data_IF_067423815328
#
_entry.id   IF_067423815328
#
_cell.length_a   1.000
_cell.length_b   1.000
_cell.length_c   1.000
_cell.angle_alpha   90.00
_cell.angle_beta   90.00
_cell.angle_gamma   90.00
#
_symmetry.space_group_name_H-M   'P 1'
#
loop_
_entity.id
_entity.type
_entity.pdbx_description
1 polymer ?
#
# COMPACT_ATOMS: atom_id res chain seq x y z
N UNK A 1 12.62 -13.55 12.20
CA UNK A 1 12.58 -12.26 10.81
C UNK A 1 13.78 -11.90 10.97
N UNK A 2 14.05 -11.67 9.54
CA UNK A 2 15.77 -11.04 9.30
C UNK A 2 15.64 -10.26 7.42
N UNK A 3 16.20 -9.24 7.73
CA UNK A 3 15.78 -9.13 6.44
C UNK A 3 16.77 -9.30 4.72
N UNK A 4 15.77 -9.62 4.05
CA UNK A 4 16.30 -11.10 3.08
C UNK A 4 15.40 -11.92 2.98
N UNK A 5 15.16 -12.35 4.38
CA UNK A 5 14.58 -13.80 4.34
C UNK A 5 13.12 -13.74 3.42
N UNK A 6 12.47 -14.82 3.01
CA UNK A 6 11.02 -15.33 2.57
C UNK A 6 10.17 -15.06 4.00
N UNK A 7 9.26 -14.49 4.17
CA UNK A 7 8.07 -14.49 5.52
C UNK A 7 6.90 -14.78 4.56
N UNK A 8 6.13 -16.21 5.42
CA UNK A 8 5.07 -16.41 5.23
C UNK A 8 3.67 -15.58 5.54
N UNK A 9 3.41 -14.68 5.18
CA UNK A 9 2.43 -14.07 5.74
C UNK A 9 0.76 -14.77 5.12
N UNK A 10 -0.02 -15.46 6.37
CA UNK A 10 -1.22 -15.57 5.79
C UNK A 10 -2.35 -14.30 6.74
N UNK A 11 -3.38 -13.89 5.85
CA UNK A 11 -4.06 -12.99 6.71
C UNK A 11 -5.82 -13.83 6.54
N UNK A 12 -6.59 -13.97 7.34
CA UNK A 12 -7.99 -14.84 7.54
C UNK A 12 -8.79 -13.43 8.03
N UNK A 13 -9.97 -13.54 7.24
CA UNK A 13 -10.92 -12.08 7.37
C UNK A 13 -11.93 -13.25 7.00
N UNK A 14 -13.22 -13.07 8.04
CA UNK A 14 -14.01 -13.55 8.45
C UNK A 14 -15.30 -12.69 8.73
N UNK A 15 -16.28 -12.23 7.84
CA UNK A 15 -17.01 -11.08 8.11
C UNK A 15 -15.90 -9.37 8.84
N UNK A 16 -16.12 -9.30 10.22
CA UNK A 16 -15.31 -8.11 10.72
C UNK A 16 -14.37 -8.66 11.32
N UNK A 17 -14.22 -9.55 11.56
CA UNK A 17 -12.72 -10.19 12.18
C UNK A 17 -11.82 -10.45 11.39
N UNK A 18 -10.71 -9.76 11.71
CA UNK A 18 -9.12 -9.99 11.00
C UNK A 18 -8.42 -10.82 11.84
N UNK A 19 -7.46 -11.87 11.67
CA UNK A 19 -6.25 -12.43 12.13
C UNK A 19 -5.24 -12.26 11.00
N UNK A 20 -4.19 -11.88 11.37
CA UNK A 20 -2.82 -11.80 10.88
C UNK A 20 -1.93 -12.72 11.38
N UNK A 21 -1.67 -13.49 10.37
CA UNK A 21 -0.02 -14.61 11.10
C UNK A 21 0.99 -14.31 10.31
N UNK A 22 1.97 -14.25 10.84
CA UNK A 22 3.80 -14.46 10.28
C UNK A 22 4.14 -15.44 10.60
N UNK A 23 5.19 -15.94 9.46
CA UNK A 23 5.22 -17.54 9.91
C UNK A 23 4.70 -18.24 10.94
N UNK A 24 3.30 -18.30 10.65
CA UNK A 24 2.33 -19.21 11.56
C UNK A 24 2.11 -18.77 12.46
N UNK A 25 3.15 -17.73 13.51
CA UNK A 25 2.60 -16.81 14.73
C UNK A 25 1.43 -16.31 14.53
N UNK A 26 0.59 -16.03 15.21
CA UNK A 26 -0.68 -15.27 15.22
C UNK A 26 -0.25 -13.60 15.71
N UNK A 27 -0.31 -12.61 15.12
CA UNK A 27 0.48 -11.62 15.40
C UNK A 27 -1.04 -10.60 15.64
N UNK A 28 -1.54 -10.36 14.88
CA UNK A 28 -2.98 -9.68 14.91
C UNK A 28 -4.39 -10.36 14.94
N UNK A 29 -4.88 -10.05 15.63
CA UNK A 29 -6.34 -10.64 16.05
C UNK A 29 -7.25 -9.39 16.43
N UNK A 30 -8.25 -8.97 15.54
CA UNK A 30 -8.77 -7.89 15.91
C UNK A 30 -10.44 -7.37 14.90
N UNK A 31 -11.39 -7.08 15.96
CA UNK A 31 -12.60 -7.11 15.02
C UNK A 31 -12.97 -5.33 15.41
N UNK A 32 -13.52 -5.66 13.92
CA UNK A 32 -13.85 -4.44 13.57
C UNK A 32 -15.47 -3.51 13.68
N UNK A 33 -15.35 -2.61 15.05
CA UNK A 33 -17.15 -2.46 15.25
C UNK A 33 -17.53 -1.61 14.54
N UNK A 34 -17.59 -1.00 13.42
CA UNK A 34 -17.57 0.20 12.44
C UNK A 34 -17.72 -0.31 11.00
N UNK A 35 -17.19 -1.57 10.34
CA UNK A 35 -17.37 -1.83 9.49
C UNK A 35 -18.63 -1.44 8.60
N UNK A 36 -18.77 -0.84 7.61
CA UNK A 36 -19.77 -0.84 6.82
C UNK A 36 -20.37 -2.16 6.34
N UNK A 37 -21.71 -2.56 5.84
CA UNK A 37 -22.09 -3.70 5.24
C UNK A 37 -21.40 -3.95 3.84
N UNK A 38 -21.03 -2.77 3.22
CA UNK A 38 -20.30 -2.67 2.09
C UNK A 38 -18.93 -3.50 1.49
N UNK A 39 -18.53 -3.00 2.77
CA UNK A 39 -16.68 -3.54 3.28
C UNK A 39 -16.97 -5.34 3.29
N UNK A 40 -18.01 -5.96 3.48
CA UNK A 40 -18.12 -7.17 3.68
C UNK A 40 -17.20 -8.83 2.31
N UNK A 41 -17.37 -7.25 1.39
CA UNK A 41 -16.84 -8.52 0.35
C UNK A 41 -15.68 -7.03 -0.66
N UNK A 42 -14.65 -7.59 -1.15
CA UNK A 42 -13.86 -6.78 -2.22
C UNK A 42 -12.67 -7.39 -2.75
N UNK A 43 -11.64 -6.91 -3.80
CA UNK A 43 -10.83 -7.12 -3.93
C UNK A 43 -9.48 -6.90 -3.46
N UNK A 44 -8.36 -7.87 -3.15
CA UNK A 44 -7.42 -8.47 -2.36
C UNK A 44 -6.45 -7.11 -3.27
N UNK A 45 -5.73 -6.68 -2.59
CA UNK A 45 -4.20 -5.77 -3.10
C UNK A 45 -2.91 -5.65 -2.67
N UNK A 46 -1.85 -5.79 -2.96
CA UNK A 46 -0.62 -5.83 -2.01
C UNK A 46 -0.26 -4.46 -2.44
N UNK A 47 0.30 -3.82 -1.59
CA UNK A 47 1.24 -2.48 -1.49
C UNK A 47 2.65 -2.85 -1.34
N UNK A 48 3.60 -2.10 -2.12
CA UNK A 48 4.52 -1.99 -1.97
C UNK A 48 5.23 -0.43 -1.95
N UNK A 49 5.70 0.09 -0.73
CA UNK A 49 6.67 1.11 -0.97
C UNK A 49 7.81 1.13 -1.42
N UNK A 50 8.56 1.12 -2.58
CA UNK A 50 9.71 1.44 -2.82
C UNK A 50 10.01 2.61 -2.22
N UNK A 51 11.57 2.66 -1.97
CA UNK A 51 12.55 4.08 -1.73
C UNK A 51 12.83 4.67 -2.88
N UNK A 52 12.09 5.82 -3.45
CA UNK A 52 12.72 6.45 -4.90
C UNK A 52 14.04 6.37 -4.89
N UNK A 53 14.83 5.48 -5.51
CA UNK A 53 16.00 5.57 -6.46
C UNK A 53 16.58 6.99 -6.75
N UNK A 54 17.32 8.21 -6.00
CA UNK A 54 17.41 9.40 -6.31
C UNK A 54 18.54 8.82 -7.22
N UNK A 55 18.63 8.44 -8.63
CA UNK A 55 19.80 8.15 -9.47
C UNK A 55 19.29 8.00 -10.27
N UNK A 56 18.41 8.63 -11.08
CA UNK A 56 17.73 8.38 -12.43
C UNK A 56 18.53 9.75 -13.25
N UNK A 57 19.80 9.27 -13.86
CA UNK A 57 20.31 10.62 -14.99
C UNK A 57 19.35 10.98 -15.86
N UNK A 58 19.28 12.69 -15.46
CA UNK A 58 17.75 13.27 -16.59
C UNK A 58 18.32 12.54 -17.70
N UNK A 59 17.69 12.30 -18.34
CA UNK A 59 16.94 12.02 -19.85
C UNK A 59 15.85 12.71 -20.34
N UNK A 60 16.04 14.24 -20.09
CA UNK A 60 15.15 15.16 -20.54
C UNK A 60 14.28 15.02 -21.88
N UNK A 61 13.56 13.85 -21.81
CA UNK A 61 12.24 14.18 -23.27
C UNK A 61 11.57 15.65 -23.45
N UNK A 62 12.02 16.50 -23.93
CA UNK A 62 11.21 17.43 -23.88
C UNK A 62 10.00 17.52 -25.17
N UNK A 63 8.81 18.24 -25.06
CA UNK A 63 7.13 17.97 -25.21
C UNK A 63 6.70 17.38 -24.77
N UNK A 64 5.56 17.68 -23.53
CA UNK A 64 4.20 18.32 -24.48
C UNK A 64 3.33 18.25 -23.22
N UNK A 65 3.81 18.01 -21.96
CA UNK A 65 2.47 18.03 -20.61
C UNK A 65 3.14 19.12 -19.41
N UNK A 66 3.92 20.13 -19.57
CA UNK A 66 4.51 21.17 -18.76
C UNK A 66 3.09 21.77 -18.14
N UNK A 67 2.07 22.13 -19.35
CA UNK A 67 1.59 22.81 -18.28
C UNK A 67 0.14 22.36 -17.36
N UNK A 68 -0.17 20.92 -17.10
CA UNK A 68 -0.59 20.65 -15.90
C UNK A 68 -0.09 20.77 -14.92
N UNK A 69 1.09 20.60 -14.58
CA UNK A 69 1.84 20.61 -13.55
C UNK A 69 2.28 21.95 -12.85
N UNK A 70 2.35 23.15 -13.67
CA UNK A 70 2.25 24.12 -12.68
C UNK A 70 1.21 24.95 -12.19
N UNK A 71 -0.20 24.47 -12.86
CA UNK A 71 -1.54 24.82 -12.06
C UNK A 71 -1.43 24.16 -10.51
N UNK A 72 -0.74 22.75 -10.38
CA UNK A 72 -0.76 21.94 -9.14
C UNK A 72 -0.38 22.22 -8.29
N UNK A 73 0.74 22.69 -8.33
CA UNK A 73 2.00 23.03 -7.78
C UNK A 73 2.16 24.95 -7.11
N UNK A 74 1.31 25.53 -7.45
CA UNK A 74 0.73 27.07 -6.97
C UNK A 74 -0.35 27.01 -5.88
N UNK A 75 -1.14 25.91 -5.61
CA UNK A 75 -2.26 25.90 -4.66
C UNK A 75 -1.46 25.10 -3.34
N UNK A 76 -0.23 25.03 -3.53
CA UNK A 76 0.66 24.72 -2.22
C UNK A 76 1.48 25.61 -2.22
N UNK A 77 0.82 26.88 -1.10
CA UNK A 77 1.09 28.24 -0.21
C UNK A 77 0.03 28.85 0.59
#
# INVERSE_FOLDING_TARGET
MGLGSWNNIKVKMVGNHVKVFINGYLDIDYTDTEMSPEMASGSVAIYSRMPMCYTTTWTFLPNKHEKLLNILFRKIK
#
